data_IF_785097782159
#
_entry.id   IF_785097782159
#
_cell.length_a   1.000
_cell.length_b   1.000
_cell.length_c   1.000
_cell.angle_alpha   90.00
_cell.angle_beta   90.00
_cell.angle_gamma   90.00
#
_symmetry.space_group_name_H-M   'P 1'
#
loop_
_entity.id
_entity.type
_entity.pdbx_description
1 polymer ?
#
# COMPACT_ATOMS: atom_id res chain seq x y z
N UNK A 1 23.14 -39.18 -8.54
CA UNK A 1 22.44 -38.71 -7.57
C UNK A 1 21.92 -37.50 -8.11
N UNK A 2 20.67 -37.25 -8.63
CA UNK A 2 20.24 -36.33 -9.20
C UNK A 2 20.04 -35.12 -8.58
N UNK A 3 19.98 -33.76 -8.22
CA UNK A 3 19.36 -33.17 -7.62
C UNK A 3 18.40 -32.10 -8.31
N UNK A 4 17.11 -32.58 -8.39
CA UNK A 4 16.54 -31.86 -8.66
C UNK A 4 15.40 -31.05 -7.55
N UNK A 5 16.14 -29.60 -7.94
CA UNK A 5 15.73 -28.55 -6.97
C UNK A 5 14.59 -28.05 -7.90
N UNK A 6 13.39 -28.18 -7.91
CA UNK A 6 12.04 -28.20 -7.90
C UNK A 6 11.90 -26.39 -8.08
N UNK A 7 12.32 -25.76 -8.83
CA UNK A 7 11.50 -23.83 -9.07
C UNK A 7 9.83 -24.17 -8.66
N UNK A 8 10.23 -23.40 -7.39
CA UNK A 8 9.04 -22.90 -7.19
C UNK A 8 8.93 -21.57 -7.09
N UNK A 9 8.79 -20.50 -8.16
CA UNK A 9 8.87 -19.45 -7.98
C UNK A 9 7.47 -18.97 -8.12
N UNK A 10 6.85 -19.06 -6.76
CA UNK A 10 5.23 -18.24 -6.96
C UNK A 10 5.42 -16.96 -7.00
N UNK A 11 5.49 -16.70 -7.85
CA UNK A 11 5.68 -15.53 -8.06
C UNK A 11 4.17 -15.29 -8.54
N UNK A 12 3.33 -14.76 -7.13
CA UNK A 12 2.05 -14.29 -7.50
C UNK A 12 2.16 -12.36 -7.88
N UNK A 13 1.96 -12.37 -9.02
CA UNK A 13 1.64 -11.50 -10.24
C UNK A 13 0.66 -10.89 -9.54
N UNK A 14 1.11 -9.64 -8.69
CA UNK A 14 -0.22 -8.92 -8.12
C UNK A 14 -0.97 -8.14 -8.78
N UNK A 15 -1.41 -8.54 -9.97
CA UNK A 15 -2.07 -8.27 -10.98
C UNK A 15 -3.28 -7.24 -10.61
N UNK A 16 -2.90 -6.28 -10.96
CA UNK A 16 -4.55 -5.03 -10.32
C UNK A 16 -3.55 -3.56 -10.66
N UNK A 17 -3.77 -3.02 -11.76
CA UNK A 17 -3.89 -1.54 -11.72
C UNK A 17 -4.97 -0.52 -11.62
N UNK A 18 -4.75 0.35 -10.32
CA UNK A 18 -6.29 1.18 -9.64
C UNK A 18 -5.91 2.14 -10.26
N UNK A 19 -5.24 2.33 -11.14
CA UNK A 19 -5.13 4.29 -11.68
C UNK A 19 -6.31 4.25 -12.57
N UNK A 20 -6.78 3.42 -12.98
CA UNK A 20 -8.27 3.44 -13.94
C UNK A 20 -9.51 4.34 -13.17
N UNK A 21 -9.87 4.54 -12.31
CA UNK A 21 -10.81 4.74 -11.76
C UNK A 21 -10.91 6.20 -11.80
N UNK A 22 -10.08 7.09 -11.72
CA UNK A 22 -9.61 8.69 -11.89
C UNK A 22 -10.29 9.38 -13.06
N UNK A 23 -10.53 8.66 -14.00
CA UNK A 23 -11.11 9.14 -15.18
C UNK A 23 -12.73 9.81 -15.07
N UNK A 24 -13.23 8.76 -14.42
CA UNK A 24 -14.90 8.56 -14.07
C UNK A 24 -15.01 9.97 -13.25
N UNK A 25 -14.36 11.01 -13.19
CA UNK A 25 -14.93 11.99 -12.79
C UNK A 25 -15.71 13.34 -13.72
N UNK A 26 -16.42 12.85 -14.72
CA UNK A 26 -17.25 13.45 -15.64
C UNK A 26 -18.35 13.04 -15.77
N UNK A 27 -19.22 12.14 -15.32
CA UNK A 27 -20.68 11.82 -14.96
C UNK A 27 -21.45 12.71 -14.41
N UNK A 28 -23.13 13.45 -14.48
CA UNK A 28 -23.64 13.87 -13.43
C UNK A 28 -24.19 13.15 -12.51
N UNK A 29 -24.53 12.75 -11.55
CA UNK A 29 -24.92 13.12 -10.43
C UNK A 29 -26.53 12.25 -10.22
N UNK A 30 -26.77 11.45 -9.46
CA UNK A 30 -27.89 10.70 -8.49
C UNK A 30 -27.13 10.93 -6.75
N UNK A 31 -28.04 11.47 -6.06
CA UNK A 31 -27.44 12.26 -5.05
C UNK A 31 -28.10 11.95 -3.67
N UNK A 32 -28.47 10.95 -2.49
CA UNK A 32 -28.50 10.71 -1.52
C UNK A 32 -27.88 10.13 -0.78
N UNK A 33 -28.16 8.51 -1.33
CA UNK A 33 -27.88 6.78 -0.91
C UNK A 33 -26.51 6.81 -1.48
N UNK A 34 -26.75 6.87 -2.69
CA UNK A 34 -24.91 6.40 -3.23
C UNK A 34 -23.71 7.61 -2.51
N UNK A 35 -23.88 8.98 -1.99
CA UNK A 35 -23.17 9.46 -1.66
C UNK A 35 -22.30 8.85 -0.43
N UNK A 36 -23.12 8.61 0.66
CA UNK A 36 -22.70 8.07 1.99
C UNK A 36 -22.30 6.45 1.90
N UNK A 37 -22.54 5.99 1.14
CA UNK A 37 -21.66 4.46 0.35
C UNK A 37 -20.73 4.53 0.16
N UNK A 38 -20.19 5.84 -0.69
CA UNK A 38 -19.06 6.26 -1.76
C UNK A 38 -18.10 6.92 -0.81
N UNK A 39 -18.22 7.52 0.34
CA UNK A 39 -18.20 8.15 1.20
C UNK A 39 -17.35 7.29 2.27
N UNK A 40 -18.33 6.07 2.99
CA UNK A 40 -17.62 4.78 3.18
C UNK A 40 -16.43 3.91 2.83
N UNK A 41 -17.09 3.72 1.84
CA UNK A 41 -16.10 3.26 0.84
C UNK A 41 -14.60 3.34 0.10
N UNK A 42 -14.42 5.16 0.51
CA UNK A 42 -13.43 5.85 0.52
C UNK A 42 -12.64 5.58 1.84
N UNK A 43 -13.27 5.59 2.80
CA UNK A 43 -12.44 5.93 4.30
C UNK A 43 -11.90 4.12 4.40
N UNK A 44 -12.67 3.30 4.16
CA UNK A 44 -11.95 1.68 4.04
C UNK A 44 -10.55 1.53 3.25
N UNK A 45 -11.28 2.20 1.97
CA UNK A 45 -9.91 1.91 1.10
C UNK A 45 -9.06 2.93 1.48
N UNK A 46 -8.59 3.72 2.00
CA UNK A 46 -8.10 4.80 2.99
C UNK A 46 -7.40 4.56 3.96
N UNK A 47 -7.79 3.81 4.63
CA UNK A 47 -7.31 2.47 6.27
C UNK A 47 -6.40 1.65 5.52
N UNK A 48 -7.08 1.12 4.53
CA UNK A 48 -6.45 -0.30 4.13
C UNK A 48 -4.84 0.20 3.09
N UNK A 49 -5.25 1.36 2.19
CA UNK A 49 -3.81 1.90 2.03
C UNK A 49 -2.57 2.34 3.27
N UNK A 50 -3.15 2.72 4.52
CA UNK A 50 -2.66 3.34 5.51
C UNK A 50 -2.36 1.92 6.03
N UNK A 51 -2.64 0.55 6.34
CA UNK A 51 -2.25 -0.75 7.04
C UNK A 51 -1.13 -1.09 5.61
N UNK A 52 -1.38 -1.52 4.51
CA UNK A 52 -0.62 -1.53 3.41
C UNK A 52 0.79 -0.66 3.28
N UNK A 53 0.56 0.57 3.12
CA UNK A 53 1.71 1.60 3.50
C UNK A 53 2.69 0.89 4.58
N UNK A 54 2.44 0.87 5.74
CA UNK A 54 2.99 0.32 7.14
C UNK A 54 3.57 -1.25 6.92
N UNK A 55 2.65 -2.12 6.19
CA UNK A 55 2.94 -3.78 6.06
C UNK A 55 4.54 -3.40 5.50
N UNK A 56 4.29 -2.77 3.83
CA UNK A 56 5.50 -2.64 3.28
C UNK A 56 6.57 -1.92 3.66
N UNK A 57 6.37 -0.92 4.77
CA UNK A 57 7.89 -0.33 5.38
C UNK A 57 8.56 -1.14 6.53
N UNK A 58 7.44 -1.64 6.80
CA UNK A 58 8.01 -2.89 7.56
C UNK A 58 8.64 -3.91 7.16
N UNK A 59 8.03 -4.46 6.16
CA UNK A 59 8.93 -5.78 5.30
C UNK A 59 9.99 -4.98 4.94
N UNK A 60 10.02 -3.57 3.96
CA UNK A 60 11.54 -3.42 3.89
C UNK A 60 12.24 -3.07 4.41
N UNK A 61 12.25 -3.03 5.75
CA UNK A 61 12.78 -3.19 7.07
C UNK A 61 13.76 -4.07 7.20
N UNK A 62 12.33 -5.62 7.25
CA UNK A 62 13.03 -6.92 7.50
C UNK A 62 13.65 -7.50 6.25
N UNK A 63 13.20 -6.91 5.26
CA UNK A 63 13.86 -7.30 3.79
C UNK A 63 15.60 -6.84 3.96
N UNK A 64 15.89 -5.42 4.54
CA UNK A 64 17.36 -4.59 4.72
C UNK A 64 18.01 -5.68 5.38
N UNK A 65 17.60 -6.59 6.49
CA UNK A 65 18.50 -7.49 7.46
C UNK A 65 19.45 -8.41 6.42
N UNK A 66 19.02 -8.88 5.17
CA UNK A 66 19.12 -9.84 4.01
C UNK A 66 20.70 -8.84 3.34
N UNK A 67 20.68 -7.19 3.25
CA UNK A 67 21.51 -6.92 2.08
C UNK A 67 22.50 -7.17 2.87
N UNK A 68 23.44 -7.95 1.53
CA UNK A 68 24.71 -8.60 1.65
C UNK A 68 25.73 -7.80 0.70
N UNK A 69 25.61 -6.94 0.21
CA UNK A 69 26.30 -5.57 -1.08
C UNK A 69 25.84 -4.48 -1.07
N UNK A 70 26.73 -3.51 -1.37
CA UNK A 70 26.97 -1.88 -1.45
C UNK A 70 25.82 -1.52 -1.97
N UNK A 71 25.31 -2.10 -3.40
CA UNK A 71 24.38 -2.18 -4.43
C UNK A 71 23.00 -2.31 -3.18
N UNK A 72 22.50 -3.17 -2.97
CA UNK A 72 21.16 -3.67 -2.29
C UNK A 72 21.20 -3.10 -0.97
N UNK A 73 22.45 -2.78 -0.14
CA UNK A 73 22.01 -1.97 1.30
C UNK A 73 21.20 -0.42 0.35
N UNK A 74 22.11 0.27 -0.70
CA UNK A 74 21.46 1.64 -0.93
C UNK A 74 20.09 1.18 -1.79
N UNK A 75 20.01 0.10 -2.53
CA UNK A 75 18.30 -0.41 -2.82
C UNK A 75 17.10 -0.48 -2.11
N UNK A 76 17.44 -0.93 -0.90
CA UNK A 76 16.78 -0.65 0.66
C UNK A 76 16.55 -0.03 1.45
N UNK A 77 17.81 1.26 1.45
CA UNK A 77 18.03 2.45 1.92
C UNK A 77 16.92 3.54 1.45
N UNK A 78 16.82 3.23 0.05
CA UNK A 78 16.09 3.98 -0.75
C UNK A 78 14.33 3.55 -1.04
N UNK A 79 14.11 2.27 -0.88
CA UNK A 79 12.81 1.42 -0.46
C UNK A 79 12.02 1.91 0.86
N UNK A 80 12.86 1.85 2.21
CA UNK A 80 12.80 2.15 3.05
C UNK A 80 12.05 3.73 3.01
N UNK A 81 12.73 4.49 2.53
CA UNK A 81 12.28 5.97 2.76
C UNK A 81 11.44 6.08 2.14
N UNK A 82 11.24 5.64 1.05
CA UNK A 82 9.60 5.54 -0.22
C UNK A 82 8.71 4.84 0.65
N UNK A 83 8.60 3.81 1.31
CA UNK A 83 7.90 3.37 2.09
C UNK A 83 7.37 4.13 3.34
N UNK A 84 8.27 4.97 4.32
CA UNK A 84 8.08 5.55 4.71
C UNK A 84 7.25 7.01 4.76
N UNK A 85 7.72 7.60 3.53
CA UNK A 85 7.14 8.86 3.33
C UNK A 85 5.82 8.44 2.66
N UNK A 86 5.50 7.38 2.13
CA UNK A 86 4.01 6.83 1.51
C UNK A 86 3.05 6.67 2.30
N UNK A 87 3.55 5.85 3.58
CA UNK A 87 3.02 5.61 4.88
C UNK A 87 2.31 6.88 5.34
N UNK A 88 3.51 7.88 5.82
CA UNK A 88 3.28 9.23 6.21
C UNK A 88 2.46 10.02 5.50
N UNK A 89 2.30 10.24 4.34
CA UNK A 89 1.39 10.56 3.51
C UNK A 89 -0.22 10.45 3.27
N UNK A 90 -0.51 9.22 3.55
CA UNK A 90 -1.87 8.32 3.87
C UNK A 90 -2.56 8.57 5.20
N UNK A 91 -1.84 8.61 6.24
CA UNK A 91 -1.79 9.17 7.48
C UNK A 91 -1.90 10.76 7.64
N UNK A 92 -1.46 11.56 6.69
CA UNK A 92 -1.60 13.19 6.34
C UNK A 92 -2.91 13.02 6.08
N UNK A 93 -3.20 12.28 4.62
CA UNK A 93 -4.46 12.62 4.52
C UNK A 93 -6.00 11.65 4.95
N UNK A 94 -6.00 10.88 5.71
CA UNK A 94 -6.80 10.86 7.02
C UNK A 94 -7.35 11.66 7.33
N UNK A 95 -6.21 12.00 8.37
CA UNK A 95 -6.13 13.37 8.96
C UNK A 95 -7.18 14.33 8.25
N UNK A 96 -7.08 15.02 7.01
CA UNK A 96 -7.65 15.80 5.92
C UNK A 96 -8.78 15.32 5.85
N UNK A 97 -9.21 14.13 5.87
CA UNK A 97 -10.67 14.03 5.99
C UNK A 97 -11.09 13.78 6.99
N UNK A 98 -10.50 14.04 8.04
CA UNK A 98 -11.39 14.03 9.56
C UNK A 98 -11.82 12.56 10.01
N UNK A 99 -10.52 11.25 9.18
CA UNK A 99 -10.81 9.97 9.29
C UNK A 99 -9.81 9.66 10.53
N UNK A 100 -10.62 9.23 11.77
CA UNK A 100 -9.54 8.94 13.27
C UNK A 100 -9.12 7.41 12.95
N UNK A 101 -7.69 7.03 12.63
CA UNK A 101 -7.24 5.82 12.72
C UNK A 101 -6.93 5.26 14.52
N UNK A 102 -7.78 4.20 14.47
CA UNK A 102 -7.20 3.47 16.03
C UNK A 102 -6.03 3.30 16.11
N UNK A 103 -4.79 3.81 17.36
CA UNK A 103 -3.52 2.66 17.10
C UNK A 103 -3.66 1.18 17.49
N UNK A 104 -4.89 1.02 18.19
CA UNK A 104 -4.95 -0.76 18.66
C UNK A 104 -4.89 -1.33 17.97
N UNK A 105 -5.09 -0.87 16.30
CA UNK A 105 -5.22 -2.17 15.16
C UNK A 105 -3.87 -1.73 13.97
N UNK A 106 -2.93 -0.82 14.82
CA UNK A 106 -2.00 -0.34 14.59
C UNK A 106 -0.79 -0.98 14.74
#
# INVERSE_FOLDING_TARGET
>A
MGLNTENNQNIKIYKYSPIAKIFSKFLPKAQSEIDYEKDDLDKKELIECINRARNDWINANREFEYAQNDEIVDYYTYKIKACQVRYEYFLKLAKRKGITINKEYL
#
